data_IF_480077627229
#
_entry.id   IF_480077627229
#
_cell.length_a   1.000
_cell.length_b   1.000
_cell.length_c   1.000
_cell.angle_alpha   90.00
_cell.angle_beta   90.00
_cell.angle_gamma   90.00
#
_symmetry.space_group_name_H-M   'P 1'
#
loop_
_entity.id
_entity.type
_entity.pdbx_description
1 polymer ?
#
# COMPACT_ATOMS: atom_id res chain seq x y z
N UNK A 1 9.55 5.33 -13.84
CA UNK A 1 10.11 6.92 -13.50
C UNK A 1 9.75 6.65 -11.96
N UNK A 2 10.79 7.26 -11.21
CA UNK A 2 10.82 7.00 -9.41
C UNK A 2 9.75 8.69 -9.32
N UNK A 3 8.49 8.59 -8.02
CA UNK A 3 7.95 9.59 -7.93
C UNK A 3 8.64 10.63 -7.27
N UNK A 4 8.66 12.47 -7.68
CA UNK A 4 9.00 13.01 -7.09
C UNK A 4 9.41 13.11 -5.64
N UNK A 5 7.82 12.68 -4.87
CA UNK A 5 7.79 12.93 -3.47
C UNK A 5 8.01 11.62 -2.83
N UNK A 6 8.86 10.96 -3.29
CA UNK A 6 9.53 9.61 -2.13
C UNK A 6 10.09 9.96 -0.84
N UNK A 7 9.95 11.24 -0.81
CA UNK A 7 10.75 11.83 0.86
C UNK A 7 9.68 12.75 1.21
N UNK A 8 8.52 13.06 1.03
CA UNK A 8 7.17 13.78 1.39
C UNK A 8 6.31 12.78 2.00
N UNK A 9 5.31 12.98 3.00
CA UNK A 9 4.73 12.46 3.71
C UNK A 9 3.55 12.87 3.13
N UNK A 10 1.62 12.62 3.02
CA UNK A 10 0.91 13.01 2.73
C UNK A 10 0.16 13.06 3.40
N UNK A 11 -0.10 14.51 4.24
CA UNK A 11 -0.88 14.50 5.57
C UNK A 11 -1.99 15.76 5.11
N UNK A 12 -3.34 15.55 5.37
CA UNK A 12 -4.05 16.61 5.50
C UNK A 12 -4.32 16.94 3.90
N UNK A 13 -4.21 15.99 3.08
CA UNK A 13 -4.20 16.50 1.49
C UNK A 13 -3.34 17.27 1.30
N UNK A 14 -2.11 17.52 1.29
CA UNK A 14 -1.11 17.85 0.99
C UNK A 14 0.54 16.86 1.20
N UNK A 15 0.74 17.32 0.47
CA UNK A 15 2.69 16.29 0.60
C UNK A 15 3.37 17.78 1.46
N UNK A 16 3.62 17.13 2.64
CA UNK A 16 4.49 17.88 3.27
C UNK A 16 5.55 17.07 3.92
N UNK A 17 6.86 18.04 4.60
CA UNK A 17 8.21 17.47 4.94
C UNK A 17 7.66 17.13 6.16
N UNK A 18 8.79 15.48 6.02
CA UNK A 18 9.16 14.69 7.32
C UNK A 18 9.46 15.85 8.62
N UNK A 19 9.21 15.39 9.44
CA UNK A 19 10.19 15.81 10.71
C UNK A 19 11.03 14.87 10.67
N UNK A 20 11.16 14.13 10.57
CA UNK A 20 12.05 12.64 10.90
C UNK A 20 13.22 12.97 9.89
N UNK A 21 14.12 12.98 9.79
CA UNK A 21 15.61 12.99 9.18
C UNK A 21 15.62 11.76 8.78
N UNK A 22 15.08 10.52 8.93
CA UNK A 22 15.58 8.80 8.64
C UNK A 22 15.01 8.69 7.62
N UNK A 23 16.18 7.84 6.54
CA UNK A 23 15.70 7.55 5.47
C UNK A 23 15.97 6.06 4.87
N UNK A 24 14.99 5.56 4.06
CA UNK A 24 15.52 3.89 3.68
C UNK A 24 15.83 3.76 2.43
N UNK A 25 16.58 3.03 1.91
CA UNK A 25 16.84 2.93 0.59
C UNK A 25 15.62 1.90 0.29
N UNK A 26 15.65 1.97 -1.31
CA UNK A 26 14.31 0.74 -1.61
C UNK A 26 15.21 0.03 -2.64
N UNK A 27 15.25 -1.42 -2.36
CA UNK A 27 15.61 -1.88 -3.29
C UNK A 27 14.83 -3.33 -3.57
N UNK A 28 15.56 -3.14 -5.53
CA UNK A 28 14.95 -4.13 -6.13
C UNK A 28 15.30 -6.21 -5.74
N UNK A 29 14.62 -6.40 -5.56
CA UNK A 29 14.50 -7.73 -4.96
C UNK A 29 14.92 -8.79 -6.36
N UNK A 30 15.09 -8.39 -7.53
CA UNK A 30 15.78 -9.03 -8.33
C UNK A 30 17.27 -8.76 -8.33
N UNK A 31 17.60 -7.70 -8.35
CA UNK A 31 19.09 -6.72 -8.20
C UNK A 31 19.88 -6.42 -6.90
N UNK A 32 19.35 -6.44 -6.03
CA UNK A 32 20.00 -6.19 -4.72
C UNK A 32 20.30 -5.18 -5.09
N UNK A 33 19.94 -3.60 -6.11
CA UNK A 33 20.12 -2.63 -5.87
C UNK A 33 19.15 -1.24 -5.83
N UNK A 34 19.49 -0.64 -4.86
CA UNK A 34 19.23 0.52 -4.53
C UNK A 34 18.67 1.57 -5.38
N UNK A 35 16.92 1.34 -5.90
CA UNK A 35 16.81 2.09 -6.43
C UNK A 35 16.06 3.80 -6.48
N UNK A 36 15.47 3.71 -4.78
CA UNK A 36 15.78 5.14 -4.72
C UNK A 36 15.47 5.35 -3.03
N UNK A 37 15.70 6.51 -2.53
CA UNK A 37 15.41 6.43 -0.81
C UNK A 37 13.71 6.79 -0.71
N UNK A 38 13.27 6.58 0.35
CA UNK A 38 12.00 6.63 1.19
C UNK A 38 12.47 7.22 2.62
N UNK A 39 11.61 8.57 3.22
CA UNK A 39 11.39 9.15 4.18
C UNK A 39 10.76 7.54 5.22
N UNK A 40 11.51 8.11 6.83
CA UNK A 40 10.85 7.19 7.50
C UNK A 40 10.70 8.43 8.90
N UNK A 41 9.30 8.04 9.07
CA UNK A 41 8.95 8.82 10.16
C UNK A 41 9.10 8.70 11.53
N UNK A 42 9.01 9.34 12.26
CA UNK A 42 9.29 9.04 14.03
C UNK A 42 7.87 9.21 14.05
N UNK A 43 7.78 9.44 15.76
CA UNK A 43 6.70 9.57 16.87
C UNK A 43 6.03 11.11 16.25
N UNK A 44 6.52 11.70 16.35
CA UNK A 44 6.32 12.84 15.59
C UNK A 44 4.95 13.63 14.53
N UNK A 45 6.10 12.60 13.33
CA UNK A 45 5.02 12.21 12.29
C UNK A 45 4.31 11.50 12.34
N UNK A 46 4.00 10.51 12.78
CA UNK A 46 2.83 9.35 13.18
C UNK A 46 1.62 10.33 13.98
N UNK A 47 1.94 11.29 14.90
CA UNK A 47 1.13 12.25 15.63
C UNK A 47 0.15 13.13 14.89
N UNK A 48 1.30 13.79 13.83
CA UNK A 48 0.92 14.64 12.96
C UNK A 48 -0.42 14.23 11.89
N UNK A 49 -0.32 12.62 11.38
CA UNK A 49 -0.67 12.07 10.35
C UNK A 49 -2.10 11.93 11.50
N UNK A 50 -2.19 10.79 12.66
CA UNK A 50 -3.19 10.67 13.65
C UNK A 50 -4.12 11.88 13.74
N UNK A 51 -3.88 13.28 14.03
CA UNK A 51 -4.34 14.28 14.39
C UNK A 51 -4.95 14.56 13.22
N UNK A 52 -4.35 14.34 12.14
CA UNK A 52 -5.28 15.08 10.81
C UNK A 52 -6.06 14.03 9.99
N UNK A 53 -6.50 12.83 10.71
CA UNK A 53 -7.47 11.63 10.75
C UNK A 53 -8.12 11.88 11.09
N UNK A 54 -7.91 12.35 12.46
CA UNK A 54 -9.33 12.35 13.72
C UNK A 54 -9.90 13.85 13.36
N UNK A 55 -9.34 14.33 12.87
CA UNK A 55 -10.20 15.63 12.27
C UNK A 55 -10.75 15.42 11.40
N UNK A 56 -10.40 14.44 10.50
CA UNK A 56 -11.25 14.17 9.21
C UNK A 56 -12.57 12.96 9.31
N UNK A 57 -12.30 12.51 10.11
CA UNK A 57 -12.67 11.23 10.93
C UNK A 57 -14.20 11.14 10.64
N UNK A 58 -14.82 11.96 11.59
CA UNK A 58 -16.42 12.31 11.89
C UNK A 58 -16.91 12.86 10.41
N UNK A 59 -16.32 13.83 9.66
CA UNK A 59 -16.83 14.12 8.41
C UNK A 59 -16.97 12.99 7.45
N UNK A 60 -15.87 12.05 6.91
CA UNK A 60 -15.66 10.61 6.34
C UNK A 60 -16.58 10.02 6.91
N UNK A 61 -17.21 9.53 8.24
CA UNK A 61 -17.56 8.28 8.96
C UNK A 61 -19.07 9.04 8.61
N UNK A 62 -19.54 9.83 8.24
CA UNK A 62 -20.89 10.31 7.92
C UNK A 62 -21.25 10.26 6.04
N UNK A 63 -20.03 10.23 5.35
CA UNK A 63 -20.21 10.30 4.15
C UNK A 63 -21.10 8.93 3.20
N UNK A 64 -22.10 9.38 2.60
CA UNK A 64 -23.18 8.36 2.09
C UNK A 64 -22.11 7.36 1.15
N UNK A 65 -22.59 5.86 1.01
CA UNK A 65 -21.86 4.96 0.28
C UNK A 65 -22.14 5.32 -1.06
N UNK A 66 -22.39 5.69 -1.16
CA UNK A 66 -22.63 6.55 -2.99
C UNK A 66 -21.03 7.38 -3.57
N UNK A 67 -20.93 8.34 -2.64
CA UNK A 67 -20.01 8.94 -2.28
C UNK A 67 -18.59 8.48 -2.11
N UNK A 68 -19.12 7.72 -1.55
CA UNK A 68 -17.21 6.56 -1.44
C UNK A 68 -16.83 5.54 -2.08
N UNK A 69 -18.17 5.18 -3.11
CA UNK A 69 -17.64 4.42 -4.38
C UNK A 69 -17.74 5.17 -5.28
N UNK A 70 -17.87 6.37 -5.33
CA UNK A 70 -17.85 7.50 -6.60
C UNK A 70 -16.00 7.75 -6.22
N UNK A 71 -15.67 8.26 -5.37
CA UNK A 71 -14.32 8.41 -4.83
C UNK A 71 -13.32 7.38 -4.97
N UNK A 72 -13.41 6.26 -5.12
CA UNK A 72 -12.90 5.01 -5.06
C UNK A 72 -13.05 4.59 -6.84
N UNK A 73 -14.02 5.12 -7.43
CA UNK A 73 -13.96 4.98 -9.27
C UNK A 73 -12.94 5.56 -9.38
N UNK A 74 -13.39 7.07 -8.93
CA UNK A 74 -12.21 7.96 -9.48
C UNK A 74 -10.64 7.32 -9.59
N UNK A 75 -10.33 7.44 -7.88
CA UNK A 75 -8.94 6.38 -7.59
C UNK A 75 -8.50 5.16 -8.64
N UNK A 76 -9.67 4.52 -9.17
CA UNK A 76 -9.45 3.64 -9.99
C UNK A 76 -9.13 3.91 -11.11
N UNK A 77 -9.85 5.33 -11.80
CA UNK A 77 -9.77 5.82 -13.02
C UNK A 77 -8.07 6.50 -13.08
N UNK A 78 -7.68 6.99 -12.63
CA UNK A 78 -6.27 7.80 -11.91
C UNK A 78 -5.07 6.41 -12.17
N UNK A 79 -5.36 5.42 -11.24
CA UNK A 79 -4.62 4.77 -11.50
C UNK A 79 -4.11 3.41 -12.55
N UNK A 80 -5.60 4.23 -13.29
CA UNK A 80 -5.88 3.39 -14.94
C UNK A 80 -5.04 4.10 -15.73
N UNK A 81 -5.07 5.73 -15.50
CA UNK A 81 -4.64 6.54 -16.71
C UNK A 81 -2.74 6.96 -16.37
N UNK A 82 -2.42 6.07 -17.50
CA UNK A 82 -0.79 6.69 -17.53
C UNK A 82 0.16 5.63 -17.31
N UNK A 83 0.22 4.36 -16.58
CA UNK A 83 1.44 3.40 -16.33
C UNK A 83 1.15 2.17 -17.50
N UNK A 84 2.24 1.83 -18.26
CA UNK A 84 2.58 0.83 -18.68
C UNK A 84 2.27 -0.32 -17.77
N UNK A 85 2.49 -0.33 -16.95
CA UNK A 85 2.50 -1.50 -15.86
C UNK A 85 2.32 -1.11 -14.37
N UNK A 86 1.54 -1.87 -14.15
CA UNK A 86 0.92 -1.26 -12.53
C UNK A 86 1.32 -2.58 -11.93
N UNK A 87 1.51 -2.07 -10.40
CA UNK A 87 2.59 -3.21 -9.43
C UNK A 87 1.07 -2.46 -8.10
N UNK A 88 0.46 -4.12 -7.52
CA UNK A 88 -0.21 -4.11 -6.67
C UNK A 88 -0.05 -4.68 -5.29
N UNK A 89 0.48 -3.59 -4.27
CA UNK A 89 1.36 -4.50 -3.41
C UNK A 89 -0.15 -4.69 -2.10
N UNK A 90 -0.36 -5.39 -1.34
CA UNK A 90 -1.74 -5.67 -0.88
C UNK A 90 -0.76 -5.65 0.53
N UNK A 91 -1.10 -5.30 1.93
CA UNK A 91 -1.21 -5.56 2.99
C UNK A 91 -2.38 -6.48 3.64
N UNK A 92 -1.65 -7.96 4.33
CA UNK A 92 -2.65 -9.17 4.12
C UNK A 92 -3.43 -9.00 5.85
N UNK A 93 -3.20 -7.47 6.89
CA UNK A 93 -3.77 -7.03 7.73
C UNK A 93 -4.76 -6.54 7.18
N UNK A 94 -5.53 -6.04 5.98
CA UNK A 94 -6.69 -5.54 5.58
C UNK A 94 -7.53 -6.67 5.48
N UNK A 95 -7.39 -7.54 5.89
CA UNK A 95 -8.61 -8.71 5.86
C UNK A 95 -9.03 -9.08 7.09
N UNK A 96 -10.02 -9.46 7.54
CA UNK A 96 -10.50 -10.45 8.74
C UNK A 96 -10.04 -10.92 8.79
N UNK A 97 -9.54 -11.06 10.40
CA UNK A 97 -8.72 -11.87 11.33
C UNK A 97 -9.41 -13.52 11.40
N UNK A 98 -10.23 -13.81 10.85
CA UNK A 98 -10.67 -15.19 10.11
C UNK A 98 -10.47 -15.52 9.45
N UNK A 99 -10.18 -14.50 8.07
CA UNK A 99 -9.69 -14.92 6.76
C UNK A 99 -7.51 -15.53 6.83
N UNK A 100 -7.34 -14.33 8.08
CA UNK A 100 -5.67 -14.10 8.02
C UNK A 100 -5.35 -14.22 9.27
N UNK A 101 -5.70 -15.14 10.34
CA UNK A 101 -5.37 -15.17 11.91
C UNK A 101 -4.25 -14.87 12.20
N UNK A 102 -3.13 -14.90 11.71
CA UNK A 102 -1.91 -15.03 11.98
C UNK A 102 -0.94 -13.87 11.84
N UNK A 103 -1.80 -12.90 11.89
CA UNK A 103 -1.12 -10.98 12.05
C UNK A 103 -0.63 -10.80 13.36
N UNK A 104 0.01 -9.93 12.91
CA UNK A 104 0.60 -8.86 14.54
C UNK A 104 -0.31 -7.71 14.92
N UNK A 105 -0.90 -7.66 13.46
CA UNK A 105 -2.29 -6.02 14.25
C UNK A 105 -3.90 -6.42 13.42
N UNK A 106 -4.48 -7.66 13.66
CA UNK A 106 -5.83 -7.90 13.26
C UNK A 106 -6.39 -6.64 13.48
N UNK A 107 -7.33 -6.64 12.25
CA UNK A 107 -8.19 -5.40 12.10
C UNK A 107 -9.88 -6.27 11.75
N UNK A 108 -10.43 -5.96 12.80
CA UNK A 108 -11.41 -6.61 13.16
C UNK A 108 -12.77 -6.29 11.82
N UNK A 109 -13.27 -7.00 11.38
CA UNK A 109 -14.11 -6.29 10.13
C UNK A 109 -13.18 -5.98 9.08
N UNK A 110 -12.38 -6.09 8.45
CA UNK A 110 -11.74 -6.07 7.26
C UNK A 110 -12.57 -6.87 6.37
N UNK A 111 -11.94 -7.00 5.09
CA UNK A 111 -12.21 -7.96 4.05
C UNK A 111 -12.09 -8.76 4.08
N UNK A 112 -13.26 -10.18 3.69
CA UNK A 112 -13.53 -10.69 3.27
C UNK A 112 -12.41 -10.91 1.99
N UNK A 113 -11.82 -12.94 2.26
CA UNK A 113 -10.72 -12.81 1.03
C UNK A 113 -11.63 -12.81 -0.55
N UNK A 114 -12.87 -13.24 -0.59
CA UNK A 114 -13.71 -12.81 -1.94
C UNK A 114 -13.19 -11.54 -2.15
N UNK A 115 -14.18 -10.48 -1.24
CA UNK A 115 -13.82 -8.89 -1.30
C UNK A 115 -12.76 -8.40 -2.17
N UNK A 116 -11.50 -9.18 -1.00
CA UNK A 116 -10.09 -8.58 -2.04
C UNK A 116 -9.91 -9.23 -3.63
N UNK A 117 -10.22 -10.22 -3.70
CA UNK A 117 -10.38 -11.38 -5.20
C UNK A 117 -10.90 -9.89 -5.82
N UNK A 118 -11.95 -9.49 -5.53
CA UNK A 118 -13.16 -8.83 -6.83
C UNK A 118 -12.63 -7.53 -6.69
N UNK A 119 -11.74 -6.88 -5.95
CA UNK A 119 -10.79 -5.79 -5.98
C UNK A 119 -10.09 -6.11 -6.85
N UNK A 120 -8.72 -6.53 -6.51
CA UNK A 120 -7.71 -7.10 -7.43
C UNK A 120 -8.29 -7.83 -9.13
N UNK A 121 -9.34 -8.14 -8.83
CA UNK A 121 -9.91 -8.71 -10.28
C UNK A 121 -10.56 -7.31 -11.55
N UNK A 122 -10.90 -6.59 -10.54
CA UNK A 122 -11.66 -5.43 -10.59
C UNK A 122 -10.00 -4.31 -11.71
N UNK A 123 -9.17 -4.29 -10.81
CA UNK A 123 -7.77 -3.42 -11.15
C UNK A 123 -7.91 -4.23 -12.10
N UNK A 124 -7.00 -5.48 -12.23
CA UNK A 124 -6.41 -6.01 -13.37
C UNK A 124 -7.11 -6.28 -14.69
N UNK A 125 -8.81 -6.56 -14.74
CA UNK A 125 -10.10 -7.16 -15.76
C UNK A 125 -10.52 -6.37 -16.30
N UNK A 126 -10.57 -5.24 -15.98
CA UNK A 126 -11.58 -4.37 -16.40
C UNK A 126 -11.34 -2.82 -17.10
N UNK A 127 -9.88 -3.41 -17.66
CA UNK A 127 -9.16 -2.41 -17.94
C UNK A 127 -9.46 -2.82 -19.80
N UNK A 128 -9.73 -1.27 -20.21
CA UNK A 128 -9.52 -1.73 -21.55
C UNK A 128 -8.32 -2.72 -22.67
N UNK A 129 -8.37 -3.75 -23.37
CA UNK A 129 -7.71 -4.70 -23.35
C UNK A 129 -5.94 -4.41 -24.06
N UNK A 130 -5.57 -2.92 -24.15
CA UNK A 130 -4.34 -2.94 -24.55
C UNK A 130 -3.29 -2.52 -23.92
N UNK A 131 -2.79 -3.13 -23.07
CA UNK A 131 -1.42 -2.02 -22.54
C UNK A 131 -0.84 -3.11 -21.20
N UNK A 132 -1.51 -3.62 -20.28
CA UNK A 132 -1.11 -3.98 -18.85
C UNK A 132 -0.69 -5.77 -19.12
N UNK A 133 0.85 -5.77 -19.16
CA UNK A 133 0.97 -7.00 -18.51
C UNK A 133 1.45 -7.10 -17.26
N UNK A 134 0.60 -8.03 -16.33
CA UNK A 134 0.98 -8.50 -15.13
C UNK A 134 2.48 -8.30 -14.74
N UNK A 135 2.95 -6.87 -14.20
CA UNK A 135 4.16 -6.86 -13.98
C UNK A 135 4.35 -8.19 -12.64
N UNK A 136 3.63 -8.05 -11.76
CA UNK A 136 3.44 -9.19 -10.37
C UNK A 136 2.19 -8.47 -9.40
N UNK A 137 1.75 -9.56 -8.31
CA UNK A 137 1.28 -9.21 -7.34
C UNK A 137 2.01 -10.01 -6.46
N UNK A 138 2.51 -8.78 -5.16
CA UNK A 138 3.34 -9.05 -3.93
C UNK A 138 2.18 -8.62 -2.98
N UNK A 139 1.73 -9.78 -2.22
CA UNK A 139 1.35 -9.38 -0.84
C UNK A 139 2.07 -9.47 0.08
N UNK A 140 2.18 -8.92 1.04
CA UNK A 140 3.27 -8.50 1.72
C UNK A 140 2.34 -8.38 3.23
N UNK A 141 3.06 -9.29 4.22
CA UNK A 141 2.85 -9.86 5.49
C UNK A 141 4.02 -8.65 6.34
N UNK A 142 3.20 -7.90 7.36
CA UNK A 142 4.21 -6.82 7.87
C UNK A 142 5.22 -7.66 9.18
N UNK A 143 4.53 -9.00 9.35
CA UNK A 143 5.56 -9.64 10.41
C UNK A 143 6.56 -9.86 10.33
N UNK A 144 7.14 -10.04 9.12
CA UNK A 144 8.23 -10.38 8.81
C UNK A 144 9.10 -8.87 8.28
N UNK A 145 10.43 -8.87 8.74
CA UNK A 145 11.47 -8.00 9.10
C UNK A 145 11.15 -7.14 7.56
N UNK A 146 11.16 -5.80 6.85
CA UNK A 146 11.31 -4.93 5.30
C UNK A 146 12.64 -5.88 5.04
N UNK A 147 13.64 -6.21 5.76
CA UNK A 147 14.77 -7.04 4.75
C UNK A 147 14.31 -8.44 4.32
N UNK A 148 14.41 -7.93 2.74
CA UNK A 148 14.62 -9.17 1.71
C UNK A 148 15.19 -9.81 2.52
N UNK A 149 16.17 -10.17 3.00
CA UNK A 149 16.98 -11.43 3.05
C UNK A 149 16.86 -12.38 4.12
N UNK A 150 16.53 -11.47 5.06
CA UNK A 150 15.95 -12.19 6.64
C UNK A 150 14.26 -13.10 6.11
N UNK A 151 13.87 -12.42 4.69
CA UNK A 151 12.56 -12.81 4.28
C UNK A 151 12.85 -14.22 3.65
N UNK A 152 13.36 -13.57 3.21
CA UNK A 152 14.05 -15.20 2.27
C UNK A 152 14.74 -16.53 3.20
N UNK A 153 15.43 -16.04 4.17
CA UNK A 153 15.91 -17.27 4.86
C UNK A 153 14.60 -17.67 5.69
N UNK A 154 13.61 -17.20 6.14
CA UNK A 154 12.51 -17.46 6.74
C UNK A 154 11.39 -18.04 5.89
N UNK A 155 11.50 -18.33 4.57
CA UNK A 155 10.71 -18.55 3.52
C UNK A 155 11.76 -19.66 2.87
N UNK A 156 12.71 -19.90 3.49
CA UNK A 156 13.77 -21.22 2.85
C UNK A 156 13.92 -20.68 1.03
N UNK A 157 13.44 -19.95 0.91
CA UNK A 157 13.84 -19.38 -0.39
C UNK A 157 15.88 -19.37 -0.93
N UNK A 158 16.08 -20.06 -0.91
CA UNK A 158 17.83 -20.07 -1.09
C UNK A 158 18.38 -19.79 -2.50
N UNK A 159 19.04 -19.56 -2.96
CA UNK A 159 19.63 -19.28 -4.20
C UNK A 159 20.49 -20.18 -4.83
N UNK A 160 19.98 -20.88 -5.78
CA UNK A 160 20.82 -21.62 -6.97
C UNK A 160 21.74 -20.15 -7.38
#
# INVERSE_FOLDING_TARGET
MIPANMLKFYINGAWVDPISTTRMGVENPATEEIVCEVAMGNAADADRAIIAARAAFDGWTYTPVAERIALMKRVLEEANDGPKHLYISLDIDVLDPGFAPATGTPEPGGFATIDLLRIVRALVLERPAEGLTPAGLLVLCKDLPHDWQLQRTVLGLETR
#
